data_IF_404281783709
#
_entry.id   IF_404281783709
#
_cell.length_a   1.000
_cell.length_b   1.000
_cell.length_c   1.000
_cell.angle_alpha   90.00
_cell.angle_beta   90.00
_cell.angle_gamma   90.00
#
_symmetry.space_group_name_H-M   'P 1'
#
loop_
_entity.id
_entity.type
_entity.pdbx_description
1 polymer ?
#
# COMPACT_ATOMS: atom_id res chain seq x y z
N UNK A 1 2.26 -9.35 -17.15
CA UNK A 1 2.27 -8.78 -16.43
C UNK A 1 2.26 -10.15 -14.99
N UNK A 2 2.89 -9.33 -13.96
CA UNK A 2 3.16 -10.59 -13.03
C UNK A 2 2.69 -9.82 -11.47
N UNK A 3 1.50 -10.31 -11.18
CA UNK A 3 1.21 -9.61 -9.82
C UNK A 3 2.27 -10.63 -8.51
N UNK A 4 2.83 -10.35 -7.89
CA UNK A 4 3.31 -10.82 -6.70
C UNK A 4 2.99 -10.35 -5.36
N UNK A 5 2.79 -11.36 -4.43
CA UNK A 5 1.38 -10.71 -3.39
C UNK A 5 2.30 -10.96 -2.39
N UNK A 6 2.76 -10.02 -1.73
CA UNK A 6 3.56 -9.91 -0.33
C UNK A 6 2.62 -9.45 0.44
N UNK A 7 1.42 -10.25 1.08
CA UNK A 7 0.98 -10.65 2.20
C UNK A 7 1.70 -10.36 3.53
N UNK A 8 0.80 -10.19 5.26
CA UNK A 8 1.56 -9.69 5.96
C UNK A 8 2.77 -11.02 6.79
N UNK A 9 3.39 -10.31 8.05
CA UNK A 9 4.56 -10.69 8.74
C UNK A 9 4.98 -11.89 8.30
N UNK A 10 6.34 -11.31 8.22
CA UNK A 10 7.36 -12.56 8.22
C UNK A 10 8.70 -12.19 7.26
N UNK A 11 9.91 -12.15 7.83
CA UNK A 11 11.22 -11.84 6.89
C UNK A 11 11.35 -13.00 5.78
N UNK A 12 10.33 -14.20 5.45
CA UNK A 12 10.42 -15.61 4.53
C UNK A 12 9.37 -14.35 3.03
N UNK A 13 8.55 -13.54 3.76
CA UNK A 13 8.04 -12.32 2.44
C UNK A 13 9.22 -11.60 1.59
N UNK A 14 9.77 -11.03 2.50
CA UNK A 14 10.58 -10.30 1.88
C UNK A 14 12.02 -10.98 1.30
N UNK A 15 12.17 -12.10 1.75
CA UNK A 15 13.46 -13.20 1.10
C UNK A 15 12.82 -13.58 -0.51
N UNK A 16 11.38 -13.88 -0.08
CA UNK A 16 10.67 -14.55 -1.14
C UNK A 16 10.60 -13.80 -2.47
N UNK A 17 10.26 -11.96 -1.81
CA UNK A 17 10.35 -11.06 -2.80
C UNK A 17 11.38 -10.37 -3.39
N UNK A 18 12.89 -11.05 -2.39
CA UNK A 18 13.84 -10.83 -3.44
C UNK A 18 14.38 -11.58 -4.37
N UNK A 19 13.82 -13.19 -3.86
CA UNK A 19 14.00 -14.45 -4.39
C UNK A 19 13.61 -14.18 -5.96
N UNK A 20 12.30 -14.13 -5.83
CA UNK A 20 11.65 -13.25 -6.93
C UNK A 20 11.81 -12.82 -7.74
N UNK A 21 12.14 -11.85 -7.67
CA UNK A 21 13.10 -10.11 -8.68
C UNK A 21 14.30 -10.91 -8.99
N UNK A 22 15.24 -11.77 -7.86
CA UNK A 22 16.47 -12.17 -8.41
C UNK A 22 16.22 -13.02 -10.00
N UNK A 23 15.32 -14.05 -9.69
CA UNK A 23 14.96 -14.87 -10.49
C UNK A 23 14.59 -14.14 -11.95
N UNK A 24 13.66 -13.06 -12.08
CA UNK A 24 13.23 -12.39 -12.62
C UNK A 24 14.16 -11.48 -13.51
N UNK A 25 15.16 -11.10 -13.13
CA UNK A 25 16.37 -10.60 -13.64
C UNK A 25 17.36 -11.22 -14.56
N UNK A 26 17.19 -12.63 -14.37
CA UNK A 26 17.67 -13.59 -15.29
C UNK A 26 16.82 -13.66 -16.40
N UNK A 27 15.64 -13.44 -16.50
CA UNK A 27 14.47 -13.05 -17.89
C UNK A 27 14.00 -11.45 -18.04
N UNK A 28 14.96 -11.35 -19.19
CA UNK A 28 14.85 -10.11 -19.89
C UNK A 28 13.48 -9.14 -20.35
N UNK A 29 12.43 -10.09 -20.74
CA UNK A 29 10.85 -9.47 -20.64
C UNK A 29 9.85 -8.88 -19.71
N UNK A 30 10.53 -8.71 -18.64
CA UNK A 30 9.45 -8.43 -17.13
C UNK A 30 9.80 -7.02 -16.88
N UNK A 31 8.88 -6.52 -17.84
CA UNK A 31 9.55 -5.07 -17.88
C UNK A 31 8.82 -3.98 -16.93
N UNK A 32 7.29 -5.02 -15.96
CA UNK A 32 7.07 -4.24 -14.69
C UNK A 32 6.55 -5.32 -14.15
N UNK A 33 7.13 -5.10 -13.03
CA UNK A 33 6.74 -6.16 -11.49
C UNK A 33 5.32 -5.24 -11.17
N UNK A 34 4.62 -5.69 -10.82
CA UNK A 34 3.60 -5.02 -10.11
C UNK A 34 3.24 -6.32 -8.45
N UNK A 35 3.74 -4.98 -7.67
CA UNK A 35 3.79 -5.75 -6.11
C UNK A 35 2.71 -5.65 -5.71
N UNK A 36 1.84 -6.61 -5.27
CA UNK A 36 0.65 -6.67 -4.51
C UNK A 36 1.03 -6.86 -2.99
N UNK A 37 0.81 -5.65 -2.47
CA UNK A 37 1.87 -5.45 -1.02
C UNK A 37 0.07 -5.23 0.28
N UNK A 38 -0.51 -6.86 0.39
CA UNK A 38 -1.32 -6.45 1.25
C UNK A 38 -1.15 -6.87 2.92
N UNK A 39 -0.11 -5.49 3.64
CA UNK A 39 0.42 -5.38 4.35
C UNK A 39 -0.17 -4.98 5.44
N UNK A 40 -0.08 -5.37 6.79
CA UNK A 40 -0.31 -4.43 7.79
C UNK A 40 1.07 -4.16 8.91
N UNK A 41 1.46 -3.58 8.19
CA UNK A 41 3.05 -3.07 8.48
C UNK A 41 3.28 -2.00 9.32
N UNK A 42 3.72 -2.27 10.35
CA UNK A 42 4.86 -1.11 10.75
C UNK A 42 5.71 0.01 9.71
N UNK A 43 6.09 1.18 10.38
CA UNK A 43 6.83 2.12 9.76
C UNK A 43 8.14 1.16 8.76
N UNK A 44 8.10 0.91 10.40
CA UNK A 44 9.91 -0.39 9.81
C UNK A 44 9.67 -1.35 9.05
N UNK A 45 8.70 -1.85 9.11
CA UNK A 45 8.32 -3.33 7.79
C UNK A 45 8.34 -2.95 6.58
N UNK A 46 7.95 -1.02 6.26
CA UNK A 46 7.30 -0.36 4.84
C UNK A 46 8.92 -0.30 4.42
N UNK A 47 9.63 0.24 5.61
CA UNK A 47 11.24 0.56 5.09
C UNK A 47 12.11 -0.30 4.71
N UNK A 48 12.03 -1.95 5.48
CA UNK A 48 12.87 -2.83 5.08
C UNK A 48 12.30 -3.35 3.83
N UNK A 49 10.79 -3.38 3.34
CA UNK A 49 10.64 -3.44 2.28
C UNK A 49 10.94 -2.49 0.75
N UNK A 50 11.16 -0.93 0.90
CA UNK A 50 11.23 -0.18 0.40
C UNK A 50 12.80 -0.22 0.18
N UNK A 51 13.77 -0.72 0.98
CA UNK A 51 15.12 -1.05 0.79
C UNK A 51 15.55 -2.70 0.47
N UNK A 52 14.31 -3.72 0.42
CA UNK A 52 14.58 -4.44 -0.75
C UNK A 52 14.32 -4.66 -1.83
N UNK A 53 13.16 -3.98 -2.26
CA UNK A 53 12.79 -3.73 -3.23
C UNK A 53 12.52 -2.82 -4.47
N UNK A 54 13.19 -1.52 -3.55
CA UNK A 54 13.10 -0.30 -3.89
C UNK A 54 14.22 0.28 -4.92
N UNK A 55 15.25 -0.57 -5.03
CA UNK A 55 16.42 -1.08 -6.40
C UNK A 55 14.86 -1.16 -7.83
N UNK A 56 14.16 -1.11 -7.79
CA UNK A 56 13.09 -1.66 -8.59
C UNK A 56 12.34 -0.46 -9.10
N UNK A 57 12.54 0.42 -8.20
CA UNK A 57 11.35 1.84 -8.21
C UNK A 57 10.68 2.01 -9.47
N UNK A 58 11.38 2.60 -10.25
CA UNK A 58 10.32 3.18 -11.56
C UNK A 58 9.69 1.57 -12.70
N UNK A 59 9.47 0.51 -11.93
CA UNK A 59 8.65 -0.48 -12.21
C UNK A 59 7.85 -1.87 -11.47
N UNK A 60 7.65 -0.65 -10.02
CA UNK A 60 7.25 -1.82 -8.97
C UNK A 60 6.23 -0.35 -8.76
N UNK A 61 4.96 -1.33 -8.51
CA UNK A 61 3.50 -0.57 -8.19
C UNK A 61 2.92 -1.57 -7.20
N UNK A 62 2.73 -0.37 -6.42
CA UNK A 62 1.77 -0.75 -5.19
C UNK A 62 0.65 -1.13 -5.08
N UNK A 63 -0.29 -1.99 -5.37
CA UNK A 63 -1.58 -1.63 -5.49
C UNK A 63 -2.88 -2.18 -4.76
N UNK A 64 -2.52 -2.46 -3.53
CA UNK A 64 -3.22 -2.56 -2.69
C UNK A 64 -2.51 -2.17 -1.37
N UNK A 65 -2.50 -1.10 -0.09
CA UNK A 65 -2.13 -0.96 1.15
C UNK A 65 -2.84 -0.61 2.38
N UNK A 66 -2.85 -0.78 3.61
CA UNK A 66 -3.88 -0.45 4.78
C UNK A 66 -2.77 -1.26 5.71
N UNK A 67 -3.71 -1.00 7.03
CA UNK A 67 -3.47 -1.91 8.02
C UNK A 67 -4.48 -2.80 8.87
N UNK A 68 -3.99 -3.37 9.79
CA UNK A 68 -5.02 -4.24 10.81
C UNK A 68 -4.29 -4.06 12.21
N UNK A 69 -4.89 -3.81 13.33
CA UNK A 69 -6.31 -3.53 13.41
C UNK A 69 -6.92 -2.54 12.67
N UNK A 70 -8.20 -2.32 12.13
CA UNK A 70 -8.24 -1.48 11.37
C UNK A 70 -8.95 -0.08 12.05
N UNK A 71 -9.00 -0.06 12.98
CA UNK A 71 -8.62 1.63 13.82
C UNK A 71 -7.38 2.56 13.88
N UNK A 72 -6.29 2.06 13.42
CA UNK A 72 -5.22 2.35 13.00
C UNK A 72 -4.58 2.81 11.87
N UNK A 73 -5.88 2.96 11.01
CA UNK A 73 -5.20 3.13 9.75
C UNK A 73 -5.23 4.54 9.00
N UNK A 74 -5.72 5.62 9.51
CA UNK A 74 -4.87 7.36 10.01
C UNK A 74 -3.75 7.06 10.24
N UNK A 75 -3.46 6.37 11.07
CA UNK A 75 -2.15 6.21 11.76
C UNK A 75 -0.94 5.96 10.85
N UNK A 76 -1.25 4.27 10.04
CA UNK A 76 -0.70 4.09 8.52
C UNK A 76 -0.54 5.42 7.86
N UNK A 77 -1.66 5.77 7.39
CA UNK A 77 -1.64 6.83 6.37
C UNK A 77 -0.78 8.07 6.85
N UNK A 78 -0.43 8.29 7.62
CA UNK A 78 0.33 9.48 8.56
C UNK A 78 1.70 9.05 8.38
N UNK A 79 2.40 7.60 8.64
CA UNK A 79 3.19 7.40 9.04
C UNK A 79 3.95 6.14 7.35
N UNK A 80 3.17 5.82 6.85
CA UNK A 80 3.82 4.47 6.28
C UNK A 80 3.63 4.90 4.94
N UNK A 81 2.42 5.40 4.40
CA UNK A 81 1.52 5.62 2.93
C UNK A 81 2.65 6.70 2.42
N UNK A 82 3.18 7.87 2.89
CA UNK A 82 4.37 8.72 2.90
C UNK A 82 5.52 8.29 2.07
N UNK A 83 5.82 6.95 2.59
CA UNK A 83 6.78 6.46 2.39
C UNK A 83 6.85 5.81 0.66
N UNK A 84 5.80 4.83 1.16
CA UNK A 84 5.52 4.14 0.02
C UNK A 84 5.64 5.00 -1.32
N UNK A 85 4.31 6.71 -1.30
CA UNK A 85 4.57 7.43 -2.27
C UNK A 85 5.41 8.44 -2.76
N UNK A 86 7.04 8.56 -1.80
CA UNK A 86 8.07 8.70 -2.36
C UNK A 86 9.00 7.55 -2.79
N UNK A 87 8.35 6.65 -3.14
CA UNK A 87 9.41 5.81 -3.19
C UNK A 87 9.03 4.94 -4.87
N UNK A 88 7.64 4.50 -4.72
CA UNK A 88 7.20 3.74 -5.69
C UNK A 88 6.01 4.80 -6.32
N UNK A 89 6.02 4.90 -7.96
CA UNK A 89 5.70 5.76 -8.99
C UNK A 89 3.93 5.44 -9.06
N UNK A 90 3.82 4.32 -8.44
CA UNK A 90 1.79 4.33 -7.88
C UNK A 90 1.78 3.43 -7.03
N UNK A 91 0.39 4.29 -5.98
CA UNK A 91 0.44 3.13 -4.87
C UNK A 91 -0.93 3.46 -4.78
N UNK A 92 -1.79 2.56 -4.54
CA UNK A 92 -2.73 2.47 -4.31
C UNK A 92 -3.67 1.82 -2.43
N UNK A 93 -4.63 2.71 -2.28
CA UNK A 93 -5.28 2.18 -1.53
C UNK A 93 -6.56 1.56 -0.95
N UNK A 94 -6.58 -0.08 -0.33
CA UNK A 94 -7.09 -0.64 -0.03
C UNK A 94 -8.67 -0.02 0.97
N UNK A 95 -9.60 0.13 1.27
CA UNK A 95 -10.27 0.24 0.00
C UNK A 95 -11.18 1.23 -0.35
N UNK A 96 -11.80 1.46 -1.56
CA UNK A 96 -13.29 2.78 -1.36
C UNK A 96 -13.89 2.36 -0.20
N UNK A 97 -14.58 0.99 -0.10
CA UNK A 97 -15.80 0.81 0.59
C UNK A 97 -15.47 -1.12 0.75
N UNK A 98 -15.71 -0.87 2.21
CA UNK A 98 -16.07 -2.35 2.74
C UNK A 98 -16.73 -2.21 3.87
N UNK A 99 -18.09 -3.02 3.92
CA UNK A 99 -18.65 -3.41 5.23
C UNK A 99 -18.17 -3.34 6.53
N UNK A 100 -18.31 -2.51 7.51
CA UNK A 100 -18.26 -3.24 8.84
C UNK A 100 -17.08 -3.36 8.89
N UNK A 101 -15.83 -2.20 8.17
CA UNK A 101 -14.40 -2.17 8.77
C UNK A 101 -13.88 -0.90 8.55
N UNK A 102 -13.37 -0.66 9.63
CA UNK A 102 -12.49 1.18 9.32
C UNK A 102 -11.80 1.77 8.46
N UNK A 103 -11.47 0.89 7.13
CA UNK A 103 -10.44 1.51 6.09
C UNK A 103 -11.37 1.95 4.69
N UNK A 104 -12.58 1.86 4.36
CA UNK A 104 -13.16 2.50 3.74
C UNK A 104 -12.57 3.52 3.67
N UNK A 105 -12.41 4.49 2.25
CA UNK A 105 -12.56 6.05 2.04
C UNK A 105 -13.79 6.57 2.03
N UNK A 106 -15.09 5.55 1.86
CA UNK A 106 -16.08 6.50 2.16
C UNK A 106 -17.38 5.64 2.66
N UNK A 107 -18.52 6.24 3.35
CA UNK A 107 -19.16 5.41 4.22
C UNK A 107 -20.79 5.77 3.22
N UNK A 108 -21.63 4.62 3.40
CA UNK A 108 -23.17 4.84 3.14
C UNK A 108 -24.19 5.69 4.35
N UNK A 109 -23.80 7.22 4.14
CA UNK A 109 -24.86 8.32 5.29
C UNK A 109 -25.99 7.87 4.93
N UNK A 110 -26.95 8.28 5.91
CA UNK A 110 -28.13 8.80 6.24
C UNK A 110 -28.59 8.40 4.81
N UNK A 111 -29.85 8.12 4.61
CA UNK A 111 -30.68 8.22 3.11
C UNK A 111 -29.76 7.49 1.82
N UNK A 112 -28.60 6.79 1.83
CA UNK A 112 -28.25 5.72 0.99
C UNK A 112 -27.08 7.05 0.21
N UNK A 113 -26.76 7.93 1.33
CA UNK A 113 -25.99 8.65 0.06
C UNK A 113 -24.15 8.38 0.43
N UNK A 114 -23.59 8.86 -0.35
CA UNK A 114 -22.11 8.47 -0.44
C UNK A 114 -21.27 9.48 -0.07
N UNK A 115 -20.77 9.30 1.36
CA UNK A 115 -20.12 10.50 2.22
C UNK A 115 -18.44 9.64 2.19
N UNK A 116 -17.51 10.79 2.15
CA UNK A 116 -15.96 10.58 2.93
C UNK A 116 -16.36 9.97 4.59
N UNK A 117 -15.87 9.04 4.81
CA UNK A 117 -15.28 8.70 5.84
C UNK A 117 -14.51 9.31 6.67
N UNK A 118 -14.23 9.03 8.04
CA UNK A 118 -13.08 10.05 8.53
C UNK A 118 -11.50 9.77 8.07
N UNK A 119 -11.21 8.79 7.68
CA UNK A 119 -10.38 8.45 6.78
C UNK A 119 -10.39 8.95 5.02
N UNK A 120 -11.20 9.23 4.68
CA UNK A 120 -11.41 9.27 3.20
C UNK A 120 -11.33 11.14 3.05
N UNK A 121 -11.70 11.48 4.68
CA UNK A 121 -11.80 12.97 4.88
C UNK A 121 -10.06 13.06 4.97
N UNK A 122 -9.39 12.52 5.99
CA UNK A 122 -8.10 12.56 5.98
C UNK A 122 -7.56 12.14 4.38
N UNK A 123 -7.32 11.41 3.69
CA UNK A 123 -6.69 11.57 2.54
C UNK A 123 -6.97 12.52 1.70
N UNK A 124 -8.19 12.50 1.56
CA UNK A 124 -8.63 13.67 0.01
C UNK A 124 -8.35 15.26 0.70
N UNK A 125 -7.93 15.81 2.22
CA UNK A 125 -7.90 16.81 2.59
C UNK A 125 -6.52 17.23 2.87
N UNK A 126 -5.88 16.41 3.05
CA UNK A 126 -4.32 16.37 3.77
C UNK A 126 -3.59 17.38 2.50
N UNK A 127 -3.74 17.12 1.75
CA UNK A 127 -3.37 17.87 0.61
C UNK A 127 -3.50 19.53 0.56
N UNK A 128 -4.60 20.27 1.78
CA UNK A 128 -4.43 21.77 1.70
C UNK A 128 -4.03 22.20 2.40
N UNK A 129 -2.81 21.97 3.66
CA UNK A 129 -2.23 22.49 4.44
C UNK A 129 -0.55 22.85 3.83
N UNK A 130 -0.12 22.59 2.55
CA UNK A 130 1.01 23.39 2.32
C UNK A 130 0.58 24.14 1.35
N UNK A 131 0.24 25.08 2.00
CA UNK A 131 -0.07 26.83 1.16
C UNK A 131 1.07 27.84 1.81
#
# INVERSE_FOLDING_TARGET
MIAAAAGGNTGRRVEWTREFIEERKRRPKLRNVILNIHTYMTKEDAQAMIDAVGIYAPKVWVTECGTKPWGAQIKYAREVLPLLIRKFPKVFWWCLYEAGRGFSLVDIGHRGRIEYSPLGYYMAFRRMKRR
#
